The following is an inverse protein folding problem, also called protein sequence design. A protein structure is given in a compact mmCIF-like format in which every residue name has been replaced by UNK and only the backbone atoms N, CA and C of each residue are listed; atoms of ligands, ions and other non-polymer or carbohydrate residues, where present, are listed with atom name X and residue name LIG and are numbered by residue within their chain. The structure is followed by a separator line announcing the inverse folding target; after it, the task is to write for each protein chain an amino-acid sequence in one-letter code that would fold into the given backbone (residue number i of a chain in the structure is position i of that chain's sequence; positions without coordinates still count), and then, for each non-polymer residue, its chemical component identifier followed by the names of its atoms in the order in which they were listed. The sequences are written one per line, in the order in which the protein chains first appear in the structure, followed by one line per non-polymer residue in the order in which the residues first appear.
data_IF_672631659226
#
_entry.id   IF_672631659226
#
_cell.length_a   1.000
_cell.length_b   1.000
_cell.length_c   1.000
_cell.angle_alpha   90.00
_cell.angle_beta   90.00
_cell.angle_gamma   90.00
#
_symmetry.space_group_name_H-M   'P 1'
#
loop_
_entity.id
_entity.type
_entity.pdbx_description
1 polymer ?
#
# COMPACT_ATOMS: atom_id res chain seq x y z
N UNK A 1 11.52 11.41 -9.46
CA UNK A 1 11.45 10.69 -8.26
C UNK A 1 10.27 10.04 -8.43
N UNK A 2 9.82 8.79 -7.63
CA UNK A 2 9.19 7.56 -8.08
C UNK A 2 8.37 7.41 -6.63
N UNK A 3 6.96 7.06 -6.77
CA UNK A 3 6.32 7.41 -5.23
C UNK A 3 5.19 5.79 -5.90
N UNK A 4 5.06 4.83 -4.84
CA UNK A 4 4.15 4.13 -5.08
C UNK A 4 3.16 4.03 -3.74
N UNK A 5 1.79 3.98 -4.34
CA UNK A 5 0.41 3.84 -3.93
C UNK A 5 0.40 3.01 -3.77
N UNK A 6 0.10 2.01 -2.45
CA UNK A 6 -1.16 0.94 -2.21
C UNK A 6 -2.10 1.49 -1.53
N UNK A 7 -3.15 0.85 -2.07
CA UNK A 7 -4.46 0.70 -1.16
C UNK A 7 -4.60 -0.65 -0.77
N UNK A 8 -4.62 -0.56 0.64
CA UNK A 8 -4.63 -1.87 1.44
C UNK A 8 -6.00 -2.15 1.82
N UNK A 9 -7.11 -1.93 1.30
CA UNK A 9 -8.40 -2.52 1.63
C UNK A 9 -8.53 -3.92 0.32
N UNK A 10 -9.55 -4.54 1.11
CA UNK A 10 -10.19 -6.04 0.32
C UNK A 10 -10.44 -5.50 -0.58
N UNK A 11 -11.15 -4.48 -0.66
CA UNK A 11 -12.42 -3.87 -1.82
C UNK A 11 -11.89 -3.10 -2.57
N UNK A 12 -11.99 -3.02 -3.77
CA UNK A 12 -11.75 -2.19 -5.00
C UNK A 12 -13.14 -1.78 -5.83
N UNK A 13 -13.09 -0.91 -6.18
CA UNK A 13 -12.81 0.42 -5.46
C UNK A 13 -13.16 0.68 -4.14
N UNK A 14 -12.78 1.48 -3.24
CA UNK A 14 -12.81 1.50 -1.99
C UNK A 14 -12.71 3.11 -1.69
N UNK A 15 -12.86 3.87 -0.77
CA UNK A 15 -12.34 4.83 -0.13
C UNK A 15 -10.96 5.13 0.20
N UNK A 16 -10.40 4.47 0.37
CA UNK A 16 -8.58 4.10 0.12
C UNK A 16 -8.03 4.52 -0.95
N UNK A 17 -8.73 3.66 -2.18
CA UNK A 17 -8.28 3.51 -3.84
C UNK A 17 -8.66 5.61 -4.25
N UNK A 18 -10.00 6.00 -3.41
CA UNK A 18 -10.13 7.27 -3.87
C UNK A 18 -8.90 8.48 -3.50
N UNK A 19 -8.99 8.35 -1.80
CA UNK A 19 -8.04 8.79 -1.89
C UNK A 19 -6.31 8.88 -1.92
N UNK A 20 -6.15 7.81 -2.49
CA UNK A 20 -4.82 7.85 -3.37
C UNK A 20 -5.25 8.11 -4.96
N UNK A 21 -5.82 7.91 -5.37
CA UNK A 21 -6.30 8.60 -6.62
C UNK A 21 -6.05 10.16 -6.74
N UNK A 22 -6.56 10.54 -5.81
CA UNK A 22 -6.19 12.21 -5.50
C UNK A 22 -4.44 12.25 -4.89
N UNK A 23 -4.07 11.61 -4.52
CA UNK A 23 -2.58 11.90 -4.24
C UNK A 23 -1.90 11.81 -5.67
N UNK A 24 -2.39 10.45 -6.01
CA UNK A 24 -1.73 10.68 -7.56
C UNK A 24 -1.66 11.62 -8.78
N UNK A 25 -3.28 12.12 -8.91
CA UNK A 25 -3.32 13.66 -9.45
C UNK A 25 -2.13 14.67 -8.59
N UNK A 26 -1.98 14.73 -7.64
CA UNK A 26 -1.20 15.78 -7.25
C UNK A 26 0.49 15.42 -7.54
N UNK A 27 1.06 14.09 -7.21
CA UNK A 27 2.35 13.80 -7.52
C UNK A 27 2.32 14.29 -9.25
N UNK A 28 1.48 13.60 -9.82
CA UNK A 28 1.69 13.69 -11.25
C UNK A 28 2.00 15.13 -11.91
N UNK A 29 1.26 16.09 -11.08
CA UNK A 29 1.04 17.45 -11.44
C UNK A 29 2.81 17.98 -11.57
N UNK A 30 3.17 17.48 -10.14
CA UNK A 30 4.44 17.88 -9.65
C UNK A 30 5.38 17.19 -10.56
N UNK A 31 5.33 16.51 -11.33
CA UNK A 31 6.28 15.83 -12.29
C UNK A 31 7.32 14.34 -11.68
N UNK A 32 6.06 14.07 -10.47
CA UNK A 32 6.59 12.58 -9.67
C UNK A 32 6.23 11.66 -10.36
N UNK A 33 6.62 10.73 -10.74
CA UNK A 33 6.42 9.15 -11.43
C UNK A 33 5.44 8.43 -10.29
N UNK A 34 4.49 8.05 -10.44
CA UNK A 34 3.65 7.33 -9.58
C UNK A 34 3.39 5.84 -10.13
N UNK A 35 3.73 4.81 -8.97
CA UNK A 35 3.65 3.63 -9.58
C UNK A 35 2.02 2.91 -8.89
N UNK A 36 0.82 2.67 -8.87
CA UNK A 36 -0.20 2.13 -8.01
C UNK A 36 -0.66 0.69 -8.20
N UNK A 37 -0.63 0.60 -7.09
CA UNK A 37 -1.10 -1.14 -6.42
C UNK A 37 -2.05 -1.14 -5.69
N UNK A 38 -3.10 -2.16 -6.16
CA UNK A 38 -3.88 -2.62 -4.38
C UNK A 38 -4.00 -3.79 -4.26
N UNK A 39 -4.75 -4.60 -3.21
CA UNK A 39 -4.40 -5.87 -3.17
C UNK A 39 -4.74 -6.82 -4.56
N UNK A 40 -5.68 -6.24 -5.10
CA UNK A 40 -6.50 -7.46 -5.74
C UNK A 40 -5.55 -7.49 -7.43
N UNK A 41 -4.19 -7.15 -6.80
CA UNK A 41 -3.52 -7.00 -8.07
C UNK A 41 -2.74 -8.36 -7.82
N UNK A 42 -2.77 -8.98 -6.58
CA UNK A 42 -2.21 -10.37 -5.82
C UNK A 42 -3.73 -11.45 -5.75
N UNK A 43 -2.91 -13.12 -6.70
CA UNK A 43 -3.52 -13.58 -6.15
C UNK A 43 -4.46 -14.13 -4.89
N UNK A 44 -5.50 -14.20 -4.35
CA UNK A 44 -5.55 -14.33 -2.87
C UNK A 44 -4.67 -15.81 -2.34
N UNK A 45 -4.54 -16.61 -3.19
CA UNK A 45 -3.77 -17.76 -2.28
C UNK A 45 -2.47 -17.29 -2.24
N UNK A 46 -1.28 -16.57 -3.07
CA UNK A 46 -0.36 -16.23 -3.31
C UNK A 46 -0.08 -15.52 -2.02
N UNK A 47 -1.43 -14.60 -1.53
CA UNK A 47 -1.06 -13.84 0.08
C UNK A 47 -1.35 -14.83 1.00
N UNK A 48 -2.25 -15.56 0.87
CA UNK A 48 -3.11 -16.61 2.09
C UNK A 48 -1.66 -17.52 2.38
N UNK A 49 -1.14 -17.84 1.06
CA UNK A 49 -0.30 -19.09 1.68
C UNK A 49 1.27 -18.61 1.67
N UNK A 50 1.41 -17.28 1.74
CA UNK A 50 2.79 -16.88 1.79
C UNK A 50 4.07 -17.40 0.45
N UNK A 51 3.24 -16.85 -0.51
CA UNK A 51 4.16 -17.52 -2.10
C UNK A 51 4.70 -16.16 -2.59
N UNK A 52 6.13 -16.35 -1.84
CA UNK A 52 7.07 -15.49 -1.70
C UNK A 52 7.43 -14.88 -3.24
N UNK A 53 7.62 -15.84 -4.39
CA UNK A 53 7.75 -16.34 -6.13
C UNK A 53 7.02 -15.58 -6.77
N UNK A 54 6.15 -15.47 -6.02
CA UNK A 54 4.96 -15.18 -7.13
C UNK A 54 5.15 -13.82 -7.96
N UNK A 55 4.70 -13.58 -9.01
CA UNK A 55 5.36 -12.59 -10.36
C UNK A 55 5.13 -11.18 -9.55
N UNK A 56 3.46 -11.18 -9.65
CA UNK A 56 3.14 -9.70 -9.14
C UNK A 56 3.77 -9.38 -7.63
N UNK A 57 4.72 -9.73 -6.88
CA UNK A 57 5.34 -9.57 -5.72
C UNK A 57 6.36 -9.22 -6.47
N UNK A 58 7.10 -9.72 -7.30
CA UNK A 58 8.54 -9.55 -7.60
C UNK A 58 8.57 -8.15 -8.47
N UNK A 59 7.26 -7.81 -9.21
CA UNK A 59 6.93 -6.68 -9.89
C UNK A 59 7.10 -5.55 -9.04
N UNK A 60 6.81 -5.62 -8.03
CA UNK A 60 6.12 -4.96 -6.54
C UNK A 60 7.63 -4.70 -6.27
N UNK A 61 8.39 -5.76 -5.74
CA UNK A 61 9.67 -5.51 -5.12
C UNK A 61 10.45 -4.60 -6.18
N UNK A 62 10.41 -4.91 -7.62
CA UNK A 62 11.47 -4.50 -8.62
C UNK A 62 11.20 -2.84 -8.42
N UNK A 63 9.58 -2.52 -8.50
CA UNK A 63 9.40 -1.45 -8.71
C UNK A 63 9.81 -0.55 -7.31
N UNK A 64 9.27 -1.25 -5.65
CA UNK A 64 9.90 -0.47 -4.73
C UNK A 64 11.62 -0.30 -4.85
N UNK A 65 12.00 -1.34 -5.47
CA UNK A 65 13.56 -1.19 -5.13
C UNK A 65 14.30 0.34 -5.45
N UNK A 66 13.58 0.40 -6.57
CA UNK A 66 13.87 2.06 -7.26
C UNK A 66 13.09 3.14 -6.85
N UNK A 67 12.30 2.82 -5.61
CA UNK A 67 10.93 4.53 -5.46
C UNK A 67 11.93 4.87 -4.42
N UNK A 68 11.18 5.85 -4.07
CA UNK A 68 11.95 6.97 -2.85
C UNK A 68 10.79 7.19 -1.74
N UNK A 69 9.78 6.75 -1.90
CA UNK A 69 8.71 6.66 -1.35
C UNK A 69 7.53 5.62 -1.09
N UNK A 70 6.27 5.50 -0.34
CA UNK A 70 5.42 4.45 -0.56
C UNK A 70 4.54 5.36 0.01
N UNK A 71 3.21 5.30 -0.17
CA UNK A 71 1.98 5.74 0.40
C UNK A 71 1.19 4.71 0.18
N UNK A 72 0.43 4.63 1.50
CA UNK A 72 -0.49 3.04 2.10
C UNK A 72 -1.25 3.65 2.56
N UNK A 73 -2.92 3.76 2.05
CA UNK A 73 -4.29 3.71 2.30
C UNK A 73 -5.00 2.60 2.77
N UNK A 74 -5.19 2.38 4.05
CA UNK A 74 -5.83 1.57 4.44
C UNK A 74 -7.18 1.64 4.93
N UNK A 75 -8.19 1.28 5.02
CA UNK A 75 -9.38 1.49 6.28
C UNK A 75 -8.88 0.92 7.30
N UNK A 76 -9.46 1.49 8.32
CA UNK A 76 -9.27 0.76 9.93
C UNK A 76 -10.84 0.53 10.19
N UNK A 77 -10.26 -1.23 10.77
CA UNK A 77 -10.81 -1.88 11.51
C UNK A 77 -10.37 -2.24 13.14
N UNK A 78 -11.51 -2.05 13.69
CA UNK A 78 -10.87 -2.57 15.16
C UNK A 78 -9.78 -1.44 15.63
N UNK A 79 -9.99 -0.08 15.00
CA UNK A 79 -8.36 1.39 15.61
C UNK A 79 -7.28 -0.12 14.75
N UNK A 80 -7.77 -0.77 13.95
CA UNK A 80 -6.26 -1.05 13.38
C UNK A 80 -6.48 -1.16 11.55
N UNK A 81 -5.33 -1.51 11.25
CA UNK A 81 -5.04 -1.61 9.54
C UNK A 81 -5.64 -2.80 9.07
N UNK A 82 -5.91 -2.91 7.93
CA UNK A 82 -6.57 -4.72 7.26
C UNK A 82 -5.88 -5.64 7.28
N UNK A 83 -6.53 -6.89 7.76
CA UNK A 83 -5.40 -8.08 7.83
C UNK A 83 -5.17 -8.62 6.42
N UNK A 84 -5.68 -7.67 5.39
CA UNK A 84 -5.37 -8.49 3.64
C UNK A 84 -4.09 -7.88 3.54
N UNK A 85 -3.97 -6.20 4.14
CA UNK A 85 -2.64 -5.68 4.07
C UNK A 85 -1.55 -5.88 4.69
N UNK A 86 -1.88 -6.43 6.19
CA UNK A 86 -1.00 -7.25 6.69
C UNK A 86 -0.17 -8.11 5.65
N UNK A 87 -1.01 -9.22 5.50
CA UNK A 87 -0.70 -10.36 4.64
C UNK A 87 0.59 -10.09 3.82
N UNK A 88 0.29 -8.71 2.76
CA UNK A 88 0.87 -8.19 1.67
C UNK A 88 2.28 -8.07 2.58
N UNK A 89 2.47 -6.94 3.06
CA UNK A 89 3.44 -6.05 3.83
C UNK A 89 4.49 -7.65 4.32
N UNK A 90 4.14 -8.71 4.84
CA UNK A 90 4.66 -9.37 5.79
C UNK A 90 5.52 -10.72 4.69
N UNK A 91 5.11 -10.41 3.39
CA UNK A 91 5.68 -11.09 1.84
C UNK A 91 6.47 -9.87 1.69
N UNK A 92 7.07 -8.57 2.21
CA UNK A 92 7.89 -8.03 1.52
C UNK A 92 9.30 -8.11 2.45
N UNK A 93 10.71 -8.21 1.29
CA UNK A 93 11.80 -8.29 2.02
C UNK A 93 12.10 -7.25 3.26
N UNK A 94 12.66 -8.03 4.30
CA UNK A 94 12.77 -7.28 5.69
C UNK A 94 13.59 -5.64 5.44
N UNK A 95 14.36 -5.44 4.38
CA UNK A 95 14.75 -3.84 4.06
C UNK A 95 14.56 -3.76 2.87
N UNK A 96 12.97 -3.80 2.33
CA UNK A 96 12.24 -3.34 1.67
C UNK A 96 11.74 -1.68 1.56
N UNK A 97 11.58 -1.13 2.84
CA UNK A 97 11.51 0.00 2.91
C UNK A 97 12.79 0.88 3.63
N UNK A 98 13.99 0.51 3.36
CA UNK A 98 15.02 1.29 4.46
C UNK A 98 15.33 2.08 3.17
N UNK A 99 15.81 3.27 4.06
CA UNK A 99 15.93 4.28 3.32
C UNK A 99 15.01 5.41 2.28
N UNK A 100 13.32 4.87 2.51
CA UNK A 100 12.53 5.35 2.11
C UNK A 100 11.49 6.10 3.25
N UNK A 101 10.44 7.25 2.37
CA UNK A 101 9.58 7.80 2.92
C UNK A 101 8.28 7.26 2.82
N UNK A 102 8.24 6.44 4.38
CA UNK A 102 6.16 5.97 4.38
C UNK A 102 5.48 7.28 4.62
N UNK A 103 4.47 7.01 3.90
CA UNK A 103 3.49 7.78 4.56
C UNK A 103 2.12 7.08 4.94
N UNK A 104 1.80 6.46 5.75
CA UNK A 104 0.59 5.80 6.07
C UNK A 104 -0.78 6.36 6.24
N UNK A 105 -2.11 6.45 5.57
CA UNK A 105 -3.06 7.16 5.63
C UNK A 105 -4.29 6.14 5.71
N UNK A 106 -4.92 6.65 7.03
CA UNK A 106 -6.21 5.66 7.35
C UNK A 106 -7.31 6.33 6.98
N UNK A 107 -8.69 5.88 6.83
CA UNK A 107 -10.18 6.21 6.68
C UNK A 107 -10.75 5.90 7.52
N UNK A 108 -11.47 6.72 8.08
CA UNK A 108 -12.96 5.95 9.48
C UNK A 108 -13.18 7.33 9.84
N UNK A 109 -13.70 6.81 10.52
CA UNK A 109 -14.89 8.50 11.39
C UNK A 109 -14.93 8.42 13.15
N UNK A 110 -14.10 7.68 13.50
CA UNK A 110 -13.87 8.13 14.65
C UNK A 110 -12.42 8.43 15.49
N UNK A 111 -11.93 9.08 16.23
CA UNK A 111 -10.59 9.51 16.41
C UNK A 111 -9.81 8.32 16.98
N UNK A 112 -10.44 6.82 17.16
CA UNK A 112 -10.04 5.38 17.70
C UNK A 112 -9.24 5.18 15.93
N UNK A 113 -9.31 5.94 14.89
CA UNK A 113 -8.26 5.41 13.95
C UNK A 113 -6.96 5.89 13.79
N UNK A 114 -7.21 6.70 15.26
CA UNK A 114 -5.47 7.31 14.83
C UNK A 114 -4.89 6.47 15.23
N UNK A 115 -4.98 5.29 15.76
CA UNK A 115 -4.50 4.34 16.52
C UNK A 115 -3.72 3.38 15.21
N UNK A 116 -4.44 3.54 13.69
CA UNK A 116 -3.96 2.84 13.37
C UNK A 116 -2.31 2.95 12.73
N UNK A 117 -2.48 4.56 12.74
CA UNK A 117 -0.71 5.17 12.11
C UNK A 117 0.16 5.08 13.11
N UNK A 118 0.14 4.95 13.81
CA UNK A 118 1.17 5.02 15.00
C UNK A 118 1.51 3.61 14.94
#
# INVERSE_FOLDING_TARGET
MRVITLAGSPRYPSRSSALLEYARETLTAADIEVCHWHLQNFAPEDLLYARFDNPALQTLNEQLAGADGLIIATPVYKASFSGALKTLLDLLPERALEGKIVLPLATGGTIAHMLAVD
#
